data_IF_978146496068
#
_entry.id   IF_978146496068
#
_cell.length_a   1.000
_cell.length_b   1.000
_cell.length_c   1.000
_cell.angle_alpha   90.00
_cell.angle_beta   90.00
_cell.angle_gamma   90.00
#
_symmetry.space_group_name_H-M   'P 1'
#
loop_
_entity.id
_entity.type
_entity.pdbx_description
1 polymer ?
#
# COMPACT_ATOMS: atom_id res chain seq x y z
N UNK A 1 39.66 -19.54 18.31
CA UNK A 1 40.14 -20.89 17.95
C UNK A 1 40.09 -21.57 17.15
N UNK A 2 38.29 -21.58 16.72
CA UNK A 2 38.42 -22.06 14.90
C UNK A 2 38.93 -21.48 14.18
N UNK A 3 38.72 -19.93 14.06
CA UNK A 3 39.90 -19.28 12.94
C UNK A 3 41.05 -19.67 13.07
N UNK A 4 41.50 -19.57 14.18
CA UNK A 4 43.15 -20.05 14.16
C UNK A 4 43.41 -21.29 13.94
N UNK A 5 42.83 -22.14 14.44
CA UNK A 5 42.57 -23.57 13.72
C UNK A 5 42.73 -23.50 12.35
N UNK A 6 41.61 -23.03 11.61
CA UNK A 6 41.74 -22.67 10.17
C UNK A 6 42.83 -21.88 9.60
N UNK A 7 43.43 -21.00 10.19
CA UNK A 7 44.31 -20.80 9.43
C UNK A 7 43.76 -19.09 8.75
N UNK A 8 42.32 -18.30 9.31
CA UNK A 8 41.81 -17.57 8.41
C UNK A 8 41.44 -16.59 9.57
N UNK A 9 42.57 -16.40 10.56
CA UNK A 9 42.39 -14.66 11.43
C UNK A 9 42.26 -13.48 10.73
N UNK A 10 42.95 -13.49 10.05
CA UNK A 10 42.78 -12.15 8.54
C UNK A 10 41.61 -12.00 7.70
N UNK A 11 40.56 -13.59 7.89
CA UNK A 11 39.58 -13.11 6.84
C UNK A 11 38.22 -12.60 7.72
N UNK A 12 38.07 -11.94 8.99
CA UNK A 12 37.10 -11.53 9.49
C UNK A 12 37.17 -10.45 10.55
N UNK A 13 36.26 -9.82 10.82
CA UNK A 13 36.46 -9.13 11.50
C UNK A 13 35.25 -8.95 12.97
N UNK A 14 35.46 -8.86 14.24
CA UNK A 14 33.94 -9.04 15.26
C UNK A 14 33.51 -7.69 14.87
N UNK A 15 32.35 -7.26 14.60
CA UNK A 15 31.44 -5.79 14.61
C UNK A 15 30.66 -6.32 15.80
N UNK A 16 30.37 -4.89 17.04
CA UNK A 16 28.94 -5.45 17.61
C UNK A 16 28.43 -3.26 17.77
N UNK A 17 27.28 -4.14 18.41
CA UNK A 17 26.19 -2.40 18.78
C UNK A 17 26.65 -1.81 20.36
N UNK A 18 27.88 -0.69 19.76
CA UNK A 18 27.70 0.72 20.93
C UNK A 18 26.60 0.14 22.09
N UNK A 19 27.10 0.41 23.02
CA UNK A 19 26.11 0.18 24.24
C UNK A 19 25.65 -0.85 24.75
N UNK A 20 26.11 -2.25 23.68
CA UNK A 20 25.39 -3.56 23.92
C UNK A 20 26.69 -4.12 24.81
N UNK A 21 26.19 -5.00 25.76
CA UNK A 21 27.18 -6.34 26.27
C UNK A 21 28.64 -5.75 26.42
N UNK A 22 28.83 -4.46 27.00
CA UNK A 22 29.90 -3.69 26.75
C UNK A 22 31.23 -4.55 27.62
N UNK A 23 30.77 -5.61 28.57
CA UNK A 23 32.11 -6.64 29.29
C UNK A 23 32.33 -7.59 28.07
N UNK A 24 31.84 -8.18 27.07
CA UNK A 24 31.88 -8.88 25.62
C UNK A 24 32.65 -8.54 25.12
N UNK A 25 32.41 -7.00 24.69
CA UNK A 25 33.11 -6.12 23.67
C UNK A 25 34.51 -5.99 24.26
N UNK A 26 35.17 -5.52 25.29
CA UNK A 26 36.33 -5.32 25.57
C UNK A 26 36.88 -7.12 26.12
N UNK A 27 36.24 -8.23 26.34
CA UNK A 27 36.51 -9.40 25.97
C UNK A 27 37.16 -10.21 24.66
N UNK A 28 36.38 -9.63 23.91
CA UNK A 28 36.61 -9.66 22.44
C UNK A 28 37.78 -8.65 21.92
N UNK A 29 37.85 -7.74 22.15
CA UNK A 29 38.95 -6.61 21.96
C UNK A 29 40.42 -7.28 22.51
N UNK A 30 40.11 -7.53 23.58
CA UNK A 30 41.63 -8.07 24.26
C UNK A 30 42.14 -9.62 23.58
N UNK A 31 40.98 -10.47 22.98
CA UNK A 31 41.25 -11.17 22.36
C UNK A 31 41.52 -11.26 20.64
N UNK A 32 41.17 -10.49 20.16
CA UNK A 32 41.23 -10.31 18.85
C UNK A 32 42.21 -9.04 18.17
N UNK A 33 42.44 -7.86 19.09
CA UNK A 33 42.81 -6.29 19.01
C UNK A 33 41.64 -5.53 18.51
N UNK A 34 40.96 -5.82 17.43
CA UNK A 34 39.88 -5.14 16.96
C UNK A 34 38.70 -5.47 17.08
N UNK A 35 37.40 -4.14 17.34
CA UNK A 35 36.32 -5.03 17.07
C UNK A 35 35.79 -3.40 16.46
N UNK A 36 34.72 -3.90 15.51
CA UNK A 36 34.27 -2.51 14.89
C UNK A 36 33.01 -2.28 15.38
N UNK A 37 33.32 -1.14 16.01
CA UNK A 37 31.71 -0.45 16.56
C UNK A 37 30.49 0.18 15.77
N UNK A 38 29.78 -0.38 15.75
CA UNK A 38 28.51 0.13 15.04
C UNK A 38 27.22 0.98 15.88
N UNK A 39 27.49 2.37 15.64
CA UNK A 39 26.52 3.30 16.32
C UNK A 39 25.61 4.21 15.57
N UNK A 40 24.26 4.44 15.74
CA UNK A 40 23.70 5.28 15.40
C UNK A 40 24.35 7.14 15.05
N UNK A 41 24.47 7.15 14.46
CA UNK A 41 25.03 8.76 14.63
C UNK A 41 24.08 9.28 13.51
N UNK A 42 23.14 10.61 14.52
CA UNK A 42 22.31 11.44 14.06
C UNK A 42 22.62 12.79 14.96
N UNK A 43 22.34 13.73 14.08
CA UNK A 43 22.75 15.23 14.18
C UNK A 43 21.29 15.56 15.01
N UNK A 44 21.39 16.59 16.26
CA UNK A 44 20.35 16.76 17.11
C UNK A 44 19.10 16.95 16.42
N UNK A 45 18.51 17.47 15.35
CA UNK A 45 17.14 17.77 14.73
C UNK A 45 16.79 16.15 13.89
N UNK A 46 17.36 15.49 13.86
CA UNK A 46 17.56 14.01 13.38
C UNK A 46 17.35 12.75 14.54
N UNK A 47 17.44 13.22 15.77
CA UNK A 47 17.61 12.24 17.03
C UNK A 47 16.05 11.47 16.57
N UNK A 48 15.15 11.77 16.53
CA UNK A 48 13.99 11.09 16.11
C UNK A 48 13.85 9.94 15.09
N UNK A 49 14.43 10.02 14.00
CA UNK A 49 15.19 8.95 13.01
C UNK A 49 16.11 7.82 13.62
N UNK A 50 16.98 8.14 14.59
CA UNK A 50 17.77 7.21 15.44
C UNK A 50 16.99 6.36 16.43
N UNK A 51 16.34 7.35 17.51
CA UNK A 51 14.90 6.18 17.89
C UNK A 51 14.52 5.51 17.25
N UNK A 52 13.47 5.90 15.84
CA UNK A 52 12.66 5.03 14.75
C UNK A 52 14.03 3.72 14.48
N UNK A 53 15.00 4.04 14.29
CA UNK A 53 15.77 3.04 13.89
C UNK A 53 16.07 1.70 14.66
N UNK A 54 16.53 2.51 16.12
CA UNK A 54 16.73 1.54 17.59
C UNK A 54 15.53 0.88 18.23
N UNK A 55 14.42 0.93 17.98
CA UNK A 55 12.82 0.60 18.29
C UNK A 55 12.68 -0.80 16.97
N UNK A 56 12.91 -0.32 15.38
CA UNK A 56 12.87 -0.97 14.73
C UNK A 56 13.74 -2.29 14.70
N UNK A 57 15.08 -1.85 15.19
CA UNK A 57 15.84 -3.35 15.98
C UNK A 57 15.29 -3.72 16.74
N UNK A 58 14.91 -3.33 17.45
CA UNK A 58 14.47 -4.51 18.89
C UNK A 58 12.92 -5.24 18.33
N UNK A 59 12.25 -4.51 17.27
CA UNK A 59 11.28 -5.27 17.20
C UNK A 59 11.64 -6.57 16.04
N UNK A 60 12.56 -6.54 15.39
CA UNK A 60 13.38 -7.49 14.87
C UNK A 60 13.85 -8.50 15.15
N UNK A 61 14.49 -8.11 16.89
CA UNK A 61 14.94 -9.33 17.56
C UNK A 61 13.76 -10.08 18.36
N UNK A 62 12.55 -9.65 18.28
CA UNK A 62 11.35 -10.57 18.55
C UNK A 62 10.52 -11.42 17.21
N UNK A 63 11.22 -11.36 16.24
CA UNK A 63 10.41 -12.73 15.22
C UNK A 63 10.92 -13.85 15.36
N UNK A 64 9.83 -14.44 14.50
CA UNK A 64 10.06 -16.16 15.44
C UNK A 64 11.69 -16.48 14.45
N UNK A 65 11.75 -15.91 13.12
CA UNK A 65 12.79 -16.38 12.73
C UNK A 65 14.74 -15.69 13.54
N UNK A 66 14.07 -14.96 14.56
CA UNK A 66 15.16 -14.62 14.73
C UNK A 66 15.97 -15.08 15.95
N UNK A 67 17.17 -15.52 16.20
CA UNK A 67 17.85 -16.10 16.99
C UNK A 67 18.01 -15.42 18.25
N UNK A 68 17.98 -14.41 18.67
CA UNK A 68 18.07 -13.48 19.39
C UNK A 68 16.89 -13.49 20.17
N UNK A 69 15.23 -13.89 19.68
CA UNK A 69 14.09 -14.31 20.53
C UNK A 69 14.72 -15.83 21.34
N UNK A 70 15.66 -16.31 21.02
CA UNK A 70 15.61 -17.82 21.60
C UNK A 70 16.85 -17.62 22.88
N UNK A 71 18.04 -16.93 22.22
CA UNK A 71 19.60 -16.46 22.72
C UNK A 71 19.36 -16.70 24.55
N UNK A 72 18.24 -15.97 24.85
CA UNK A 72 18.18 -15.37 26.70
C UNK A 72 18.29 -16.62 27.71
N UNK A 73 17.00 -17.93 26.76
CA UNK A 73 16.91 -19.04 27.80
C UNK A 73 17.36 -20.59 26.43
N UNK A 74 17.90 -20.41 25.59
CA UNK A 74 18.58 -21.25 24.89
C UNK A 74 19.22 -22.49 25.15
N UNK A 75 19.16 -23.74 25.59
CA UNK A 75 19.71 -24.28 26.28
C UNK A 75 19.96 -25.87 24.92
N UNK A 76 21.29 -26.23 25.09
CA UNK A 76 21.77 -27.29 24.13
C UNK A 76 20.60 -28.52 23.99
N UNK A 77 20.21 -28.61 23.04
CA UNK A 77 19.32 -30.31 23.21
C UNK A 77 17.63 -29.42 23.37
N UNK A 78 17.58 -28.39 24.08
CA UNK A 78 15.98 -27.87 24.03
C UNK A 78 15.20 -28.04 23.13
N UNK A 79 13.61 -27.54 23.25
CA UNK A 79 13.31 -27.92 22.31
C UNK A 79 13.62 -26.36 20.69
N UNK A 80 13.92 -25.16 21.46
CA UNK A 80 13.85 -24.20 20.69
C UNK A 80 15.30 -24.43 20.20
N UNK A 81 16.85 -25.14 21.21
CA UNK A 81 17.73 -25.37 20.03
C UNK A 81 17.54 -26.45 18.81
N UNK A 82 16.74 -27.23 18.95
CA UNK A 82 16.61 -28.51 17.84
C UNK A 82 15.98 -27.59 16.94
N UNK A 83 14.61 -26.49 17.05
CA UNK A 83 14.12 -25.95 15.82
C UNK A 83 15.00 -25.09 15.58
N UNK A 84 16.26 -24.15 16.08
CA UNK A 84 16.93 -23.40 15.22
C UNK A 84 18.32 -24.15 14.71
N UNK A 85 18.13 -25.17 15.15
CA UNK A 85 19.26 -26.40 14.34
C UNK A 85 18.75 -26.80 13.07
N UNK A 86 17.64 -27.10 12.83
CA UNK A 86 16.86 -27.54 12.03
C UNK A 86 16.40 -26.20 10.76
N UNK A 87 16.10 -25.26 11.13
CA UNK A 87 16.28 -23.89 10.58
C UNK A 87 17.97 -23.71 9.46
N UNK A 88 18.65 -23.52 11.20
CA UNK A 88 20.30 -23.50 10.01
C UNK A 88 20.88 -24.96 8.91
N UNK A 89 20.40 -25.83 9.55
CA UNK A 89 20.10 -26.85 8.94
C UNK A 89 19.67 -26.80 7.08
N UNK A 90 18.37 -26.29 6.80
CA UNK A 90 17.65 -26.13 6.05
C UNK A 90 18.01 -25.15 5.18
N UNK A 91 18.67 -24.27 6.19
CA UNK A 91 19.03 -22.89 5.22
C UNK A 91 20.51 -23.28 4.50
N UNK A 92 21.25 -24.31 5.04
CA UNK A 92 22.55 -24.50 4.69
C UNK A 92 22.21 -25.30 3.12
N UNK A 93 21.10 -26.25 3.31
CA UNK A 93 20.98 -27.65 2.05
C UNK A 93 20.34 -26.68 0.92
N UNK A 94 19.93 -25.03 1.33
CA UNK A 94 18.87 -24.01 0.57
C UNK A 94 19.76 -23.03 -0.52
N UNK A 95 21.29 -23.00 0.39
CA UNK A 95 22.40 -22.47 -0.07
C UNK A 95 22.13 -21.78 -1.60
N UNK A 96 22.46 -22.65 -2.22
CA UNK A 96 22.82 -22.81 -3.32
C UNK A 96 21.21 -22.81 -4.28
N UNK A 97 20.30 -22.63 -3.94
CA UNK A 97 19.02 -22.13 -4.56
C UNK A 97 18.44 -20.71 -4.46
N UNK A 98 19.04 -20.16 -3.30
CA UNK A 98 18.94 -18.34 -2.85
C UNK A 98 19.27 -17.72 -4.14
N UNK A 99 17.81 -17.27 -4.46
CA UNK A 99 17.50 -16.04 -5.74
C UNK A 99 18.47 -14.76 -5.69
N UNK A 100 19.15 -14.94 -6.78
CA UNK A 100 19.71 -13.45 -7.41
C UNK A 100 19.52 -12.04 -6.88
N UNK A 101 17.65 -12.31 -7.35
CA UNK A 101 16.74 -11.68 -7.64
C UNK A 101 16.19 -11.22 -6.30
N UNK A 102 15.65 -9.93 -5.66
CA UNK A 102 14.61 -9.99 -4.54
C UNK A 102 13.41 -9.94 -5.03
N UNK A 103 12.92 -10.24 -3.58
CA UNK A 103 11.58 -10.91 -3.46
C UNK A 103 10.65 -10.27 -3.93
N UNK A 104 10.85 -8.91 -3.87
CA UNK A 104 10.14 -7.40 -4.06
C UNK A 104 10.35 -7.61 -5.87
N UNK A 105 8.81 -7.58 -6.29
CA UNK A 105 8.98 -7.44 -7.82
C UNK A 105 7.38 -7.40 -8.48
N UNK A 106 7.18 -6.75 -7.82
CA UNK A 106 5.75 -5.79 -7.82
C UNK A 106 6.50 -4.46 -9.21
N UNK A 107 5.86 -4.51 -10.12
CA UNK A 107 5.85 -3.71 -11.46
C UNK A 107 4.39 -2.92 -12.18
N UNK A 108 4.27 -1.51 -11.90
CA UNK A 108 2.73 -1.36 -12.17
C UNK A 108 2.49 -1.22 -13.49
N UNK A 109 3.81 -0.92 -14.09
CA UNK A 109 3.76 -1.07 -15.81
C UNK A 109 3.17 -2.31 -16.19
N UNK A 110 3.53 -3.46 -15.52
CA UNK A 110 3.49 -4.69 -16.32
C UNK A 110 2.36 -5.55 -15.49
N UNK A 111 1.48 -4.96 -14.72
CA UNK A 111 0.34 -5.27 -14.17
C UNK A 111 -0.89 -5.97 -14.29
N UNK A 112 -0.96 -7.35 -14.17
CA UNK A 112 -1.76 -8.25 -15.39
C UNK A 112 -3.02 -8.66 -14.51
N UNK A 113 -4.48 -7.83 -14.85
CA UNK A 113 -5.63 -7.71 -14.19
C UNK A 113 -6.33 -9.20 -14.31
N UNK A 114 -6.54 -10.17 -13.53
CA UNK A 114 -7.43 -11.21 -13.51
C UNK A 114 -8.78 -10.86 -14.41
N UNK A 115 -9.41 -11.27 -15.54
CA UNK A 115 -10.83 -11.10 -16.42
C UNK A 115 -11.48 -11.51 -15.34
N UNK A 116 -11.75 -12.37 -14.78
CA UNK A 116 -12.27 -13.00 -13.12
C UNK A 116 -11.84 -12.26 -11.78
N UNK A 117 -12.53 -10.95 -11.43
CA UNK A 117 -12.27 -10.97 -9.94
C UNK A 117 -13.34 -11.42 -8.91
N UNK A 118 -13.26 -11.81 -7.98
CA UNK A 118 -14.38 -12.04 -7.27
C UNK A 118 -14.23 -13.29 -6.46
N UNK A 119 -12.82 -13.11 -5.98
CA UNK A 119 -12.86 -14.87 -4.62
C UNK A 119 -12.37 -14.35 -3.57
N UNK A 120 -13.26 -13.22 -2.99
CA UNK A 120 -13.11 -12.21 -1.72
C UNK A 120 -14.72 -12.95 -1.43
N UNK A 121 -15.58 -13.05 -1.93
CA UNK A 121 -17.19 -13.44 -1.44
C UNK A 121 -17.15 -14.22 -0.95
N UNK A 122 -16.85 -16.10 -1.16
CA UNK A 122 -16.52 -16.72 -0.93
C UNK A 122 -15.06 -17.50 -0.17
N UNK A 123 -14.05 -16.56 -0.27
CA UNK A 123 -12.94 -16.70 0.35
C UNK A 123 -12.29 -15.52 1.34
N UNK A 124 -11.34 -15.39 1.47
CA UNK A 124 -10.66 -14.85 2.71
C UNK A 124 -10.45 -13.44 1.79
N UNK A 125 -10.82 -12.26 2.76
CA UNK A 125 -10.37 -11.32 2.70
C UNK A 125 -8.61 -10.86 2.16
N UNK A 126 -8.24 -9.91 1.50
CA UNK A 126 -7.18 -9.65 1.50
C UNK A 126 -6.93 -8.29 0.62
N UNK A 127 -6.25 -7.37 1.94
CA UNK A 127 -6.19 -5.61 1.78
C UNK A 127 -5.59 -5.55 0.15
N UNK A 128 -5.58 -4.73 -0.47
CA UNK A 128 -4.89 -4.02 -1.88
C UNK A 128 -3.40 -3.95 -1.48
N UNK A 129 -2.45 -4.24 -2.33
CA UNK A 129 -0.76 -3.90 -2.01
C UNK A 129 -1.00 -2.78 -2.73
N UNK A 130 -0.34 -1.81 -1.29
CA UNK A 130 0.59 -0.60 -2.06
C UNK A 130 1.32 -0.40 -2.65
N UNK A 131 1.75 0.53 -3.72
CA UNK A 131 2.99 0.70 -4.31
C UNK A 131 4.18 0.39 -3.37
N UNK A 132 5.10 -0.56 -4.18
CA UNK A 132 6.41 -0.11 -3.70
C UNK A 132 7.27 0.65 -3.98
N UNK A 133 7.30 1.36 -3.76
CA UNK A 133 7.87 2.70 -4.36
C UNK A 133 10.10 2.78 -3.99
N UNK A 134 10.11 1.66 -3.47
CA UNK A 134 11.29 1.01 -3.51
C UNK A 134 12.11 0.72 -4.55
N UNK A 135 11.26 0.05 -5.50
CA UNK A 135 11.28 -0.31 -6.75
C UNK A 135 11.50 0.34 -7.83
N UNK A 136 12.51 0.30 -8.61
CA UNK A 136 12.79 1.51 -9.68
C UNK A 136 11.88 1.07 -10.67
N UNK A 137 11.09 0.13 -11.11
CA UNK A 137 9.98 -0.22 -12.20
C UNK A 137 8.51 0.84 -11.44
N UNK A 138 8.40 0.70 -10.09
CA UNK A 138 7.41 1.91 -9.81
C UNK A 138 7.70 3.31 -9.64
N UNK A 139 9.02 3.62 -9.27
CA UNK A 139 9.47 4.80 -9.80
C UNK A 139 9.26 5.33 -10.96
N UNK A 140 9.55 4.60 -11.83
CA UNK A 140 9.98 5.36 -13.54
C UNK A 140 7.95 5.56 -13.80
N UNK A 141 7.25 4.16 -13.35
CA UNK A 141 6.01 5.01 -13.57
C UNK A 141 5.17 5.43 -12.84
N UNK A 142 5.56 6.17 -11.77
CA UNK A 142 5.55 7.44 -10.85
C UNK A 142 6.03 8.63 -12.13
N UNK A 143 7.24 8.61 -12.53
CA UNK A 143 7.56 9.70 -13.70
C UNK A 143 7.07 9.87 -14.64
N UNK A 144 5.66 8.40 -15.45
CA UNK A 144 5.40 8.99 -16.22
C UNK A 144 4.05 9.41 -15.55
N UNK A 145 3.58 9.00 -14.90
CA UNK A 145 2.14 9.45 -14.06
C UNK A 145 2.54 11.04 -14.21
N UNK A 146 3.48 11.53 -13.34
CA UNK A 146 3.93 13.02 -13.43
C UNK A 146 3.97 13.70 -14.55
N UNK A 147 4.16 13.42 -15.64
CA UNK A 147 4.34 13.69 -16.94
C UNK A 147 3.26 14.07 -17.65
N UNK A 148 2.17 12.86 -17.91
CA UNK A 148 0.99 13.31 -17.67
C UNK A 148 0.24 14.09 -17.15
N UNK A 149 0.46 14.48 -16.22
CA UNK A 149 -0.61 14.88 -15.17
C UNK A 149 -0.28 16.62 -15.09
N UNK A 150 0.97 16.94 -15.16
CA UNK A 150 1.81 17.84 -14.90
C UNK A 150 1.24 18.86 -15.96
N UNK A 151 0.47 19.86 -16.21
CA UNK A 151 -0.17 20.63 -16.86
C UNK A 151 0.71 21.45 -16.74
N UNK A 152 0.38 22.13 -17.81
CA UNK A 152 1.17 23.65 -18.40
C UNK A 152 0.10 24.72 -19.00
N UNK A 153 0.53 26.01 -19.08
CA UNK A 153 -0.25 27.10 -19.29
C UNK A 153 -1.23 26.57 -20.64
N UNK A 154 -0.33 26.10 -21.49
CA UNK A 154 -0.59 26.08 -23.39
C UNK A 154 -1.44 24.63 -23.08
N UNK A 155 -1.57 23.93 -22.02
CA UNK A 155 -2.66 22.72 -21.93
C UNK A 155 -4.57 23.13 -21.71
N UNK A 156 -5.09 22.13 -22.65
CA UNK A 156 -6.55 22.63 -21.93
C UNK A 156 -6.60 21.77 -21.12
N UNK A 157 -7.80 22.58 -20.16
CA UNK A 157 -8.12 22.12 -19.20
C UNK A 157 -9.26 21.34 -19.46
N UNK A 158 -9.00 19.98 -18.32
CA UNK A 158 -9.80 18.83 -18.38
C UNK A 158 -11.26 19.34 -18.20
N UNK A 159 -12.39 18.81 -19.32
CA UNK A 159 -13.79 19.69 -19.02
C UNK A 159 -14.79 17.87 -18.36
N UNK A 160 -15.39 18.07 -16.85
CA UNK A 160 -15.85 17.61 -16.16
C UNK A 160 -17.12 18.02 -16.42
N UNK A 161 -18.30 16.89 -17.07
CA UNK A 161 -19.71 16.75 -17.53
C UNK A 161 -20.41 16.84 -16.08
N UNK A 162 -21.47 16.95 -15.96
CA UNK A 162 -22.34 16.35 -14.90
C UNK A 162 -23.18 15.23 -15.56
N UNK A 163 -23.16 14.18 -14.36
CA UNK A 163 -23.50 12.65 -15.17
C UNK A 163 -24.71 12.21 -14.37
N UNK A 164 -25.91 12.39 -15.10
CA UNK A 164 -27.40 12.44 -14.65
C UNK A 164 -27.42 11.24 -15.37
N UNK A 165 -28.17 9.42 -14.78
CA UNK A 165 -28.50 8.90 -15.59
C UNK A 165 -28.48 8.15 -16.91
N UNK A 166 -26.17 8.23 -17.04
CA UNK A 166 -26.14 8.20 -17.97
C UNK A 166 -26.14 9.54 -19.27
N UNK A 167 -26.55 10.08 -18.65
CA UNK A 167 -26.90 11.82 -19.23
C UNK A 167 -25.09 12.30 -19.36
N UNK A 168 -24.57 13.03 -19.90
CA UNK A 168 -23.28 13.95 -19.65
C UNK A 168 -23.90 15.23 -19.90
N UNK A 169 -24.09 16.20 -18.83
CA UNK A 169 -24.29 17.62 -19.53
C UNK A 169 -23.06 18.52 -19.45
N UNK A 170 -22.45 19.12 -20.36
CA UNK A 170 -21.40 20.11 -20.44
C UNK A 170 -22.27 21.49 -20.88
N UNK A 171 -23.24 21.38 -21.36
CA UNK A 171 -23.63 22.94 -22.24
C UNK A 171 -24.72 23.52 -20.69
N UNK A 172 -25.18 24.85 -20.81
CA UNK A 172 -26.08 25.62 -19.82
C UNK A 172 -26.01 25.55 -18.88
N UNK A 173 -24.82 25.59 -18.02
CA UNK A 173 -24.51 25.45 -16.49
C UNK A 173 -23.12 26.31 -16.42
N UNK A 174 -23.18 26.38 -15.18
CA UNK A 174 -22.05 27.71 -14.59
C UNK A 174 -21.18 26.12 -14.16
N UNK A 175 -20.06 26.90 -14.54
CA UNK A 175 -18.75 26.42 -14.64
C UNK A 175 -17.45 27.08 -13.71
N UNK A 176 -17.03 25.73 -12.89
CA UNK A 176 -16.04 26.25 -12.14
C UNK A 176 -14.60 25.33 -12.35
N UNK A 177 -13.51 26.04 -11.94
CA UNK A 177 -12.24 25.71 -12.55
C UNK A 177 -11.45 25.17 -11.42
N UNK A 178 -10.48 24.05 -11.60
CA UNK A 178 -9.59 23.73 -10.91
C UNK A 178 -8.15 23.92 -10.93
N UNK A 179 -7.63 24.58 -9.90
CA UNK A 179 -6.13 25.22 -10.64
C UNK A 179 -5.46 24.24 -9.46
N UNK A 180 -3.91 23.76 -10.49
CA UNK A 180 -3.25 22.84 -9.62
C UNK A 180 -2.41 23.63 -8.58
N UNK A 181 -2.20 23.40 -7.04
CA UNK A 181 -1.54 23.72 -5.82
C UNK A 181 -0.42 23.93 -5.77
N UNK A 182 0.30 22.34 -6.97
CA UNK A 182 1.74 22.59 -6.93
C UNK A 182 2.69 23.32 -7.80
N UNK A 183 1.47 24.64 -8.44
CA UNK A 183 1.94 25.49 -10.06
C UNK A 183 2.25 26.91 -8.93
N UNK A 184 1.98 27.36 -7.62
CA UNK A 184 1.61 28.85 -7.40
C UNK A 184 3.01 29.60 -7.55
N UNK A 185 3.09 30.52 -8.02
CA UNK A 185 2.16 31.55 -8.28
C UNK A 185 1.53 31.01 -9.87
N UNK A 186 1.92 30.54 -10.67
CA UNK A 186 1.44 30.62 -12.58
C UNK A 186 -0.29 30.18 -12.88
N UNK A 187 -0.96 29.55 -11.30
CA UNK A 187 -2.58 29.84 -11.80
C UNK A 187 -2.99 28.47 -12.58
N UNK A 188 -2.07 27.56 -12.93
CA UNK A 188 -2.13 26.53 -13.76
C UNK A 188 -3.77 25.88 -13.55
N UNK A 189 -4.56 26.23 -14.58
CA UNK A 189 -6.02 25.34 -14.61
C UNK A 189 -6.08 23.90 -14.98
N UNK A 190 -6.01 22.69 -14.36
CA UNK A 190 -6.38 21.18 -14.96
C UNK A 190 -7.70 20.67 -14.89
N UNK A 191 -8.53 21.48 -14.62
CA UNK A 191 -10.03 21.49 -14.76
C UNK A 191 -11.20 22.25 -14.88
N UNK A 192 -12.05 22.11 -15.61
CA UNK A 192 -13.57 22.95 -15.46
C UNK A 192 -14.97 21.87 -15.26
N UNK A 193 -15.21 22.43 -14.21
CA UNK A 193 -16.71 21.57 -13.92
C UNK A 193 -17.74 21.91 -13.51
N UNK A 194 -19.13 21.47 -14.38
CA UNK A 194 -20.05 22.03 -14.22
C UNK A 194 -21.01 21.73 -12.85
N UNK A 195 -21.66 23.17 -12.76
CA UNK A 195 -22.41 23.35 -11.45
C UNK A 195 -23.85 22.50 -11.45
N UNK A 196 -24.29 22.00 -10.52
CA UNK A 196 -25.21 21.13 -10.92
C UNK A 196 -26.29 22.45 -10.35
N UNK A 197 -28.16 22.27 -10.79
CA UNK A 197 -28.99 23.21 -10.71
C UNK A 197 -29.80 22.51 -9.25
N UNK A 198 -30.39 23.09 -8.80
CA UNK A 198 -31.80 21.93 -7.74
C UNK A 198 -32.39 21.40 -8.83
N UNK A 199 -32.96 21.38 -9.94
CA UNK A 199 -33.30 20.95 -11.12
C UNK A 199 -32.73 19.61 -11.37
N UNK A 200 -31.58 19.74 -11.21
CA UNK A 200 -30.81 18.47 -11.73
C UNK A 200 -30.49 17.36 -10.25
N UNK A 201 -30.68 18.03 -8.93
CA UNK A 201 -30.64 17.63 -7.89
C UNK A 201 -31.81 16.48 -7.86
N UNK A 202 -33.09 17.22 -8.06
CA UNK A 202 -33.99 16.51 -7.73
C UNK A 202 -34.01 15.75 -8.84
N UNK A 203 -33.60 15.31 -10.64
CA UNK A 203 -33.71 14.78 -11.44
C UNK A 203 -33.08 13.41 -11.27
N UNK A 204 -31.34 13.99 -10.26
CA UNK A 204 -30.43 12.34 -10.26
C UNK A 204 -31.16 11.58 -8.92
N UNK A 205 -32.20 11.97 -7.95
CA UNK A 205 -32.82 11.60 -6.83
C UNK A 205 -34.11 10.78 -7.52
N UNK A 206 -34.42 11.48 -8.58
CA UNK A 206 -35.46 10.63 -9.03
C UNK A 206 -35.16 9.77 -9.62
N UNK A 207 -33.53 9.60 -10.81
CA UNK A 207 -33.35 8.49 -11.01
C UNK A 207 -32.99 7.39 -10.33
N UNK A 208 -32.48 7.78 -8.96
CA UNK A 208 -32.03 6.57 -8.29
C UNK A 208 -33.06 5.97 -7.64
N UNK A 209 -34.15 6.83 -7.53
CA UNK A 209 -35.23 6.42 -6.94
C UNK A 209 -35.77 4.98 -7.63
N UNK A 210 -35.94 5.55 -9.40
CA UNK A 210 -36.37 4.32 -10.43
C UNK A 210 -35.59 3.20 -10.27
N UNK A 211 -34.30 3.09 -9.85
CA UNK A 211 -33.58 2.24 -9.75
C UNK A 211 -33.73 1.85 -11.43
N UNK A 212 -32.96 2.31 -12.28
CA UNK A 212 -33.04 1.56 -13.55
C UNK A 212 -32.66 0.09 -13.98
N UNK A 213 -31.37 0.57 -13.24
CA UNK A 213 -30.46 -1.06 -13.36
C UNK A 213 -30.77 -2.04 -12.50
N UNK A 214 -31.58 -2.04 -11.79
CA UNK A 214 -32.34 -3.14 -10.74
C UNK A 214 -31.39 -3.55 -9.43
N UNK A 215 -30.78 -2.55 -8.90
CA UNK A 215 -29.67 -2.66 -7.93
C UNK A 215 -30.52 -3.60 -6.65
N UNK A 216 -31.49 -2.25 -7.22
CA UNK A 216 -32.50 -3.46 -5.56
C UNK A 216 -32.87 -4.62 -5.29
N UNK A 217 -32.80 -5.47 -6.49
CA UNK A 217 -33.54 -6.29 -6.91
C UNK A 217 -32.64 -8.11 -6.70
N UNK A 218 -30.98 -6.87 -6.90
CA UNK A 218 -29.79 -7.77 -7.18
C UNK A 218 -29.23 -8.54 -5.82
N UNK A 219 -28.98 -9.66 -5.65
CA UNK A 219 -28.46 -10.79 -4.69
C UNK A 219 -27.78 -9.72 -4.04
N UNK A 220 -26.98 -10.48 -2.75
CA UNK A 220 -25.75 -10.03 -2.19
C UNK A 220 -24.70 -10.43 -3.03
N UNK A 221 -24.33 -11.61 -3.87
CA UNK A 221 -23.33 -11.63 -4.99
C UNK A 221 -23.26 -11.14 -6.14
N UNK A 222 -24.83 -11.07 -6.55
CA UNK A 222 -24.66 -10.05 -8.28
C UNK A 222 -23.99 -8.76 -7.76
N UNK A 223 -24.26 -7.86 -6.35
CA UNK A 223 -23.57 -6.47 -5.89
C UNK A 223 -22.71 -6.51 -5.83
N UNK A 224 -22.44 -7.95 -5.42
CA UNK A 224 -20.63 -8.05 -5.57
C UNK A 224 -19.94 -8.17 -6.51
N UNK A 225 -20.54 -8.77 -6.92
CA UNK A 225 -19.99 -9.07 -8.71
C UNK A 225 -19.86 -7.38 -9.61
N UNK A 226 -20.52 -6.84 -9.38
CA UNK A 226 -20.73 -5.29 -9.71
C UNK A 226 -19.61 -4.82 -9.21
N UNK A 227 -19.40 -4.49 -8.23
CA UNK A 227 -18.78 -4.10 -7.11
C UNK A 227 -16.56 -4.45 -7.34
N UNK A 228 -16.86 -6.07 -7.29
CA UNK A 228 -15.27 -6.39 -7.71
C UNK A 228 -15.58 -5.75 -8.97
N UNK A 229 -15.88 -5.76 -10.33
CA UNK A 229 -15.56 -5.13 -11.62
C UNK A 229 -15.49 -3.35 -11.35
N UNK A 230 -15.56 -2.65 -10.36
CA UNK A 230 -15.53 -1.65 -10.20
C UNK A 230 -14.40 -1.38 -9.38
N UNK A 231 -13.86 -2.28 -8.49
CA UNK A 231 -12.44 -2.32 -8.16
C UNK A 231 -11.54 -2.50 -8.88
N UNK A 232 -12.17 -3.47 -9.90
CA UNK A 232 -10.93 -3.86 -10.82
C UNK A 232 -10.77 -2.55 -12.22
N UNK A 233 -12.00 -1.39 -12.66
CA UNK A 233 -11.29 -0.51 -12.85
C UNK A 233 -10.39 0.92 -12.37
N UNK A 234 -10.86 0.61 -10.84
CA UNK A 234 -10.04 1.65 -10.08
C UNK A 234 -8.65 1.00 -10.29
N UNK A 235 -7.98 -0.10 -10.33
CA UNK A 235 -6.87 -0.54 -10.60
C UNK A 235 -6.26 -0.61 -11.22
N UNK A 236 -6.95 -0.38 -12.73
CA UNK A 236 -6.39 0.06 -14.06
C UNK A 236 -6.25 1.48 -13.87
N UNK A 237 -7.03 2.12 -13.58
CA UNK A 237 -6.35 3.71 -13.64
C UNK A 237 -5.80 4.41 -12.15
N UNK A 238 -5.02 4.02 -11.36
CA UNK A 238 -4.71 3.58 -10.36
C UNK A 238 -3.83 5.08 -10.34
N UNK A 239 -2.94 4.48 -11.64
CA UNK A 239 -2.00 5.76 -12.17
C UNK A 239 -2.43 7.47 -12.30
N UNK A 240 -3.90 6.96 -12.88
CA UNK A 240 -4.64 8.35 -13.61
C UNK A 240 -5.23 8.88 -11.85
N UNK A 241 -5.69 7.98 -11.10
CA UNK A 241 -6.39 8.63 -9.43
C UNK A 241 -5.11 9.21 -9.17
N UNK A 242 -4.08 8.76 -9.01
CA UNK A 242 -2.69 9.32 -7.77
C UNK A 242 -2.89 10.85 -8.40
N UNK A 243 -2.64 10.58 -10.35
CA UNK A 243 -2.07 12.13 -10.92
C UNK A 243 -3.26 13.15 -10.50
N UNK A 244 -4.55 12.66 -10.59
CA UNK A 244 -5.34 13.31 -10.21
C UNK A 244 -5.71 14.12 -9.18
N UNK A 245 -5.35 13.09 -8.50
CA UNK A 245 -5.06 13.55 -6.80
C UNK A 245 -3.94 14.72 -6.45
N UNK A 246 -2.66 14.39 -7.00
CA UNK A 246 -2.05 15.55 -6.94
C UNK A 246 -1.80 16.25 -7.88
N UNK A 247 -2.76 16.14 -8.76
CA UNK A 247 -2.83 17.86 -9.70
C UNK A 247 -4.11 18.63 -9.19
N UNK A 248 -5.02 18.13 -8.06
CA UNK A 248 -6.16 18.61 -7.98
C UNK A 248 -5.97 19.24 -6.41
N UNK A 249 -5.52 18.23 -5.29
CA UNK A 249 -5.24 18.72 -4.10
C UNK A 249 -3.90 19.05 -3.80
N UNK A 250 -2.62 18.50 -4.59
CA UNK A 250 -1.46 18.89 -4.17
C UNK A 250 -0.83 17.63 -3.63
N UNK A 251 -1.91 16.47 -3.23
CA UNK A 251 -1.47 15.39 -2.72
C UNK A 251 -0.47 14.36 -2.87
N UNK A 252 0.77 14.37 -2.43
CA UNK A 252 1.89 13.62 -2.43
C UNK A 252 1.67 11.60 -2.95
N UNK A 253 2.33 11.47 -3.79
CA UNK A 253 1.97 9.99 -4.50
C UNK A 253 1.27 9.46 -3.68
N UNK A 254 2.18 9.09 -2.37
CA UNK A 254 2.39 7.56 -1.12
C UNK A 254 1.41 8.07 -0.65
N UNK A 255 0.49 9.10 -0.59
CA UNK A 255 -0.59 9.10 0.18
C UNK A 255 -1.96 8.76 -0.91
N UNK A 256 -1.85 8.97 -1.96
CA UNK A 256 -2.99 9.20 -3.07
C UNK A 256 -2.96 7.57 -3.06
N UNK A 257 -1.50 7.13 -3.64
CA UNK A 257 -1.69 5.71 -3.57
C UNK A 257 -2.41 4.78 -2.89
N UNK A 258 -2.08 4.90 -1.24
CA UNK A 258 -2.82 4.39 -0.16
C UNK A 258 -4.57 4.60 -0.35
N UNK A 259 -4.83 6.04 -0.91
CA UNK A 259 -6.20 5.77 -0.88
C UNK A 259 -7.17 5.30 -1.71
N UNK A 260 -6.44 5.15 -3.15
CA UNK A 260 -6.54 4.32 -3.83
C UNK A 260 -6.41 2.49 -3.47
N UNK A 261 -5.96 2.31 -2.99
CA UNK A 261 -6.18 0.99 -2.49
C UNK A 261 -7.25 0.70 -1.46
N UNK A 262 -7.36 1.94 -0.99
CA UNK A 262 -8.45 1.68 0.45
C UNK A 262 -9.89 2.09 -0.29
N UNK A 263 -10.24 2.94 -1.90
CA UNK A 263 -10.67 2.67 -2.30
C UNK A 263 -11.12 1.35 -3.50
N UNK A 264 -10.40 0.53 -3.31
CA UNK A 264 -9.99 -0.84 -3.82
C UNK A 264 -10.75 -2.01 -2.98
N UNK A 265 -10.16 -1.90 -1.66
CA UNK A 265 -10.38 -2.64 -0.34
C UNK A 265 -11.79 -2.53 -0.06
N UNK A 266 -12.50 -1.16 -0.55
CA UNK A 266 -14.47 -0.69 0.43
C UNK A 266 -15.02 -1.54 -1.09
N UNK A 267 -14.90 -1.30 -2.27
CA UNK A 267 -15.62 -2.12 -3.05
C UNK A 267 -15.50 -3.69 -2.86
N UNK A 268 -14.68 -4.60 -2.36
CA UNK A 268 -14.25 -5.70 -2.76
C UNK A 268 -14.67 -6.11 -0.90
N UNK A 269 -14.54 -5.50 0.21
CA UNK A 269 -14.71 -5.68 1.88
C UNK A 269 -16.04 -5.34 2.06
N UNK A 270 -16.60 -4.39 1.32
CA UNK A 270 -18.24 -4.07 2.22
C UNK A 270 -19.26 -5.28 1.59
N UNK A 271 -19.40 -5.67 0.29
CA UNK A 271 -19.87 -7.04 -0.49
C UNK A 271 -19.78 -8.30 0.50
N UNK A 272 -18.49 -8.54 0.94
CA UNK A 272 -17.83 -9.55 1.88
C UNK A 272 -18.43 -9.38 3.14
N UNK A 273 -18.33 -8.69 3.84
CA UNK A 273 -18.88 -8.50 5.31
C UNK A 273 -20.46 -7.91 5.11
N UNK A 274 -21.10 -7.33 4.17
CA UNK A 274 -22.58 -8.12 3.91
C UNK A 274 -23.26 -9.04 4.12
N UNK A 275 -22.23 -10.07 3.54
CA UNK A 275 -22.66 -11.74 3.60
C UNK A 275 -22.96 -12.01 4.84
N UNK A 276 -22.03 -11.70 5.84
CA UNK A 276 -22.78 -12.24 7.10
C UNK A 276 -23.82 -11.61 7.87
N UNK A 277 -24.43 -10.47 6.91
CA UNK A 277 -25.30 -10.14 7.55
C UNK A 277 -26.85 -10.52 7.37
N UNK A 278 -26.73 -11.29 6.03
CA UNK A 278 -26.98 -12.24 5.22
C UNK A 278 -27.45 -13.50 5.72
N UNK A 279 -26.63 -14.08 6.76
CA UNK A 279 -26.40 -15.46 7.39
C UNK A 279 -27.00 -15.50 8.56
N UNK A 280 -27.51 -13.93 9.32
CA UNK A 280 -27.56 -14.26 10.98
C UNK A 280 -29.89 -14.48 10.48
N UNK A 281 -30.02 -15.34 11.27
CA UNK A 281 -31.42 -16.16 10.91
C UNK A 281 -32.40 -14.83 11.67
N UNK A 282 -31.63 -14.55 12.09
CA UNK A 282 -33.11 -13.13 13.37
C UNK A 282 -32.84 -12.01 12.63
N UNK A 283 -32.07 -11.71 11.37
CA UNK A 283 -32.13 -9.91 11.24
C UNK A 283 -32.43 -10.16 9.62
N UNK A 284 -33.66 -9.07 9.66
CA UNK A 284 -34.23 -8.55 8.00
C UNK A 284 -33.48 -7.24 8.19
N UNK A 285 -32.34 -7.14 6.93
CA UNK A 285 -31.94 -6.09 6.45
C UNK A 285 -33.13 -5.58 5.57
N UNK A 286 -33.76 -4.12 5.83
CA UNK A 286 -34.09 -4.10 4.59
C UNK A 286 -33.91 -2.55 4.24
N UNK A 287 -32.56 -2.63 3.44
CA UNK A 287 -32.32 -1.00 2.81
C UNK A 287 -33.28 -0.56 2.11
N UNK A 288 -32.91 0.52 2.30
CA UNK A 288 -34.05 1.96 1.95
C UNK A 288 -33.43 2.98 1.02
N UNK A 289 -31.95 2.57 1.22
CA UNK A 289 -31.17 3.67 0.26
C UNK A 289 -31.11 4.01 -1.38
N UNK A 290 -31.31 5.32 -1.15
CA UNK A 290 -30.93 6.08 -2.81
C UNK A 290 -29.30 6.59 -2.13
N UNK A 291 -28.31 5.89 -2.91
CA UNK A 291 -27.29 6.39 -3.32
C UNK A 291 -27.52 7.80 -4.39
N UNK A 292 -26.95 9.19 -4.20
CA UNK A 292 -26.54 10.16 -4.69
C UNK A 292 -24.67 10.20 -4.15
N UNK A 293 -24.40 10.04 -5.53
CA UNK A 293 -23.04 10.61 -5.78
C UNK A 293 -22.36 12.08 -6.01
N UNK A 294 -22.39 13.24 -5.11
CA UNK A 294 -21.94 14.31 -6.01
C UNK A 294 -20.65 14.22 -5.60
N UNK A 295 -19.79 14.58 -6.63
CA UNK A 295 -18.40 14.48 -7.22
C UNK A 295 -18.40 15.88 -7.09
#
# INVERSE_FOLDING_TARGET
>A
KLAERNQVTDGFTFEMLEGMANHVRRAISEMTGEVLLYAPVAAREEFINAIAYLVRRLDENTGEENFLRYSPSLKTGSEEWRFLQKEFEAACAHRDEAPSVPNRIQDRNQEVFPEKMGTCYEGEFNNEPDTDWSLAANRRWAQAIREKWQKTADDAPIQIPLVIGNEEILEDRDTRTILDPNQIPAEITVAAYRLATVADADRAVAVAKADPDGWRQLSPAERHAVLARVAMEVRKDRGDLIGTAAANTGKVYTEADVEVSEAIDFAEYYPYSARAFTELENIQATGKGVGVVVS
#
